data_IF_796029902774
#
_entry.id   IF_796029902774
#
_cell.length_a   1.000
_cell.length_b   1.000
_cell.length_c   1.000
_cell.angle_alpha   90.00
_cell.angle_beta   90.00
_cell.angle_gamma   90.00
#
_symmetry.space_group_name_H-M   'P 1'
#
loop_
_entity.id
_entity.type
_entity.pdbx_description
1 polymer ?
#
# COMPACT_ATOMS: atom_id res chain seq x y z
N UNK A 1 -14.13 11.77 -7.63
CA UNK A 1 -12.66 12.49 -8.62
C UNK A 1 -12.91 12.14 -9.96
N UNK A 2 -12.74 12.97 -10.78
CA UNK A 2 -13.21 12.74 -12.55
C UNK A 2 -12.11 13.28 -13.36
N UNK A 3 -11.67 12.13 -14.68
CA UNK A 3 -10.42 12.68 -15.28
C UNK A 3 -11.28 12.85 -16.58
N UNK A 4 -10.81 14.33 -17.41
CA UNK A 4 -11.05 14.06 -18.33
C UNK A 4 -9.98 14.79 -19.38
N UNK A 5 -10.55 14.10 -20.60
CA UNK A 5 -9.86 14.95 -21.80
C UNK A 5 -10.08 16.12 -22.47
N UNK A 6 -9.34 17.34 -22.07
CA UNK A 6 -9.75 18.19 -22.81
C UNK A 6 -8.22 18.95 -23.58
N UNK A 7 -8.36 19.73 -24.78
CA UNK A 7 -7.03 20.53 -25.77
C UNK A 7 -6.15 19.41 -25.68
N UNK A 8 -6.16 18.12 -25.62
CA UNK A 8 -5.03 17.77 -25.68
C UNK A 8 -4.10 17.06 -24.67
N UNK A 9 -5.26 17.72 -23.15
CA UNK A 9 -4.53 17.15 -22.23
C UNK A 9 -5.27 16.75 -21.07
N UNK A 10 -4.72 15.71 -20.38
CA UNK A 10 -5.63 14.90 -19.55
C UNK A 10 -5.68 16.12 -18.07
N UNK A 11 -6.87 16.34 -17.85
CA UNK A 11 -6.85 17.05 -16.50
C UNK A 11 -7.94 16.02 -15.45
N UNK A 12 -7.27 16.19 -14.31
CA UNK A 12 -8.16 15.24 -13.41
C UNK A 12 -8.71 16.46 -12.13
N UNK A 13 -9.80 16.26 -12.14
CA UNK A 13 -10.25 17.27 -11.19
C UNK A 13 -11.17 16.09 -9.66
N UNK A 14 -10.85 16.86 -8.49
CA UNK A 14 -11.30 16.53 -7.47
C UNK A 14 -12.63 17.61 -7.22
N UNK A 15 -13.44 17.40 -6.36
CA UNK A 15 -14.72 18.57 -6.28
C UNK A 15 -14.78 19.53 -7.21
N UNK A 16 -14.58 19.34 -8.73
CA UNK A 16 -15.12 20.32 -9.55
C UNK A 16 -13.84 21.23 -9.86
N UNK A 17 -12.93 20.95 -8.89
CA UNK A 17 -11.83 21.95 -9.26
C UNK A 17 -10.84 21.01 -9.63
N UNK A 18 -9.85 21.45 -11.02
CA UNK A 18 -8.40 20.84 -11.47
C UNK A 18 -7.48 20.88 -10.57
N UNK A 19 -7.13 19.91 -10.13
CA UNK A 19 -6.25 18.95 -9.13
C UNK A 19 -4.45 18.81 -10.27
N UNK A 20 -4.36 18.19 -11.35
CA UNK A 20 -3.47 18.19 -11.91
C UNK A 20 -3.87 18.28 -13.60
N UNK A 21 -2.99 18.29 -14.52
CA UNK A 21 -2.94 18.57 -16.14
C UNK A 21 -1.67 18.08 -16.25
N UNK A 22 -1.91 16.95 -17.61
CA UNK A 22 -1.34 16.44 -17.94
C UNK A 22 -0.61 16.53 -19.77
N UNK A 23 0.25 16.33 -20.05
CA UNK A 23 0.19 16.24 -21.41
C UNK A 23 0.02 14.76 -21.96
N UNK A 24 -1.09 14.71 -23.33
CA UNK A 24 -1.36 14.00 -23.90
C UNK A 24 -0.52 13.75 -25.33
N UNK A 25 0.50 12.14 -24.58
CA UNK A 25 1.33 11.59 -25.33
C UNK A 25 0.66 10.12 -26.31
N UNK A 26 0.72 10.28 -27.37
CA UNK A 26 -0.46 9.39 -27.75
C UNK A 26 1.13 7.95 -29.06
N UNK A 27 2.25 8.56 -28.81
CA UNK A 27 3.34 7.58 -29.15
C UNK A 27 3.35 6.16 -28.74
N UNK A 28 3.38 5.24 -29.60
CA UNK A 28 3.20 4.28 -28.70
C UNK A 28 4.78 3.63 -28.37
N UNK A 29 5.12 3.02 -27.12
CA UNK A 29 5.81 2.67 -26.12
C UNK A 29 6.71 3.84 -25.47
N UNK A 30 6.02 5.54 -25.38
CA UNK A 30 6.70 6.05 -24.85
C UNK A 30 5.30 6.11 -23.16
N UNK A 31 6.88 6.15 -22.69
CA UNK A 31 5.33 6.28 -21.07
C UNK A 31 5.92 7.72 -20.77
N UNK A 32 5.30 8.84 -20.10
CA UNK A 32 5.66 10.60 -19.99
C UNK A 32 4.77 10.24 -18.53
N UNK A 33 6.35 10.32 -17.39
CA UNK A 33 5.74 10.74 -16.21
C UNK A 33 5.41 11.91 -15.60
N UNK A 34 4.83 11.86 -14.37
CA UNK A 34 4.53 13.30 -13.91
C UNK A 34 5.64 14.45 -13.65
N UNK A 35 5.56 15.09 -13.76
CA UNK A 35 6.68 16.40 -13.10
C UNK A 35 6.92 16.27 -11.83
N UNK A 36 7.75 15.69 -11.14
CA UNK A 36 8.18 15.37 -10.07
C UNK A 36 7.65 14.56 -9.18
N UNK A 37 6.66 13.19 -10.35
CA UNK A 37 6.14 12.40 -9.55
C UNK A 37 6.73 11.34 -8.47
N UNK A 38 8.22 11.27 -8.61
CA UNK A 38 9.14 10.31 -7.80
C UNK A 38 10.51 11.53 -7.04
N UNK A 39 9.80 12.69 -7.33
CA UNK A 39 10.64 13.36 -6.07
C UNK A 39 10.65 12.91 -4.86
N UNK A 40 11.94 13.13 -4.24
CA UNK A 40 12.15 12.43 -2.68
C UNK A 40 11.80 10.79 -2.88
N UNK A 41 11.66 10.24 -3.38
CA UNK A 41 11.83 8.73 -3.47
C UNK A 41 13.03 7.76 -3.38
N UNK A 42 14.08 8.50 -4.06
CA UNK A 42 15.51 7.69 -3.86
C UNK A 42 15.68 8.24 -2.44
N UNK A 43 15.58 9.61 -1.35
CA UNK A 43 15.87 9.60 -0.23
C UNK A 43 15.32 9.28 0.59
N UNK A 44 13.86 8.69 0.70
CA UNK A 44 12.98 7.30 1.08
C UNK A 44 13.39 5.67 0.63
N UNK A 45 14.51 5.84 0.28
CA UNK A 45 15.02 4.47 -0.46
C UNK A 45 13.79 3.79 -0.97
N UNK A 46 13.03 3.83 -1.72
CA UNK A 46 12.16 3.75 -2.58
C UNK A 46 10.87 3.50 -1.92
N UNK A 47 10.32 3.96 -0.39
CA UNK A 47 9.44 3.75 0.76
C UNK A 47 8.82 4.75 -0.05
N UNK A 48 7.18 4.56 -0.42
CA UNK A 48 5.91 5.74 0.06
C UNK A 48 5.70 5.72 1.18
N UNK A 49 5.95 4.92 2.09
CA UNK A 49 5.34 4.76 3.32
C UNK A 49 6.27 4.75 4.51
N UNK A 50 6.25 5.42 5.81
CA UNK A 50 7.29 4.78 6.18
C UNK A 50 7.44 3.73 6.79
N UNK A 51 9.06 2.75 6.93
CA UNK A 51 9.00 1.97 7.17
C UNK A 51 7.90 1.38 7.98
N UNK A 52 7.64 -0.19 7.87
CA UNK A 52 6.76 -0.82 8.85
C UNK A 52 7.12 -0.92 10.47
N UNK A 53 6.57 -0.54 11.17
CA UNK A 53 6.95 -1.27 12.76
C UNK A 53 5.84 -1.94 13.04
N UNK A 54 6.48 -2.78 13.77
CA UNK A 54 5.60 -3.54 14.68
C UNK A 54 5.50 -3.18 15.80
N UNK A 55 3.70 -2.63 15.99
CA UNK A 55 3.05 -2.17 17.30
C UNK A 55 3.10 -3.21 18.34
N UNK A 56 3.64 -3.81 19.18
CA UNK A 56 2.97 -4.60 20.14
C UNK A 56 1.64 -3.46 20.91
N UNK A 57 0.41 -3.73 20.37
CA UNK A 57 -0.44 -2.92 20.72
C UNK A 57 -0.95 -3.23 22.39
N UNK A 58 -0.99 -4.59 22.57
CA UNK A 58 -0.79 -4.48 24.33
C UNK A 58 0.00 -6.35 25.03
N UNK A 59 -0.11 -6.41 25.77
CA UNK A 59 0.60 -7.60 26.47
C UNK A 59 -0.66 -8.90 25.78
N UNK A 60 0.05 -9.52 24.59
CA UNK A 60 -1.14 -10.38 24.81
C UNK A 60 -0.97 -11.71 26.45
N UNK A 61 -2.02 -11.77 26.93
CA UNK A 61 -2.63 -12.77 27.59
C UNK A 61 -2.34 -14.06 27.41
N UNK A 62 -1.50 -14.97 27.32
CA UNK A 62 -1.34 -16.01 26.77
C UNK A 62 -1.66 -17.04 27.93
N UNK A 63 -2.48 -17.91 28.19
CA UNK A 63 -2.87 -18.71 29.03
C UNK A 63 -1.32 -20.23 28.69
N UNK A 64 -0.74 -20.12 29.83
CA UNK A 64 0.66 -21.09 30.08
C UNK A 64 0.13 -22.36 30.68
N UNK A 65 0.01 -23.08 29.55
CA UNK A 65 -0.38 -24.42 29.91
C UNK A 65 0.66 -25.74 30.37
N UNK A 66 1.28 -26.39 30.86
CA UNK A 66 1.82 -27.65 31.19
C UNK A 66 1.55 -28.43 29.79
N UNK A 67 2.87 -28.90 29.45
CA UNK A 67 2.92 -30.05 28.76
C UNK A 67 2.12 -30.94 28.26
N UNK A 68 2.31 -31.83 29.65
CA UNK A 68 1.31 -32.62 29.80
C UNK A 68 -0.37 -32.58 29.16
N UNK A 69 -0.66 -31.10 29.05
CA UNK A 69 -2.16 -31.29 28.33
C UNK A 69 -2.16 -31.69 26.69
N UNK A 70 -0.85 -31.25 26.16
CA UNK A 70 -1.07 -32.12 24.99
C UNK A 70 -0.61 -33.20 25.17
N UNK A 71 0.09 -33.85 25.83
CA UNK A 71 -0.08 -35.66 25.49
C UNK A 71 -1.12 -36.16 25.72
N UNK A 72 -2.09 -35.36 26.55
CA UNK A 72 -3.60 -36.09 26.91
C UNK A 72 -4.00 -35.72 25.48
N UNK A 73 -3.86 -34.76 24.89
CA UNK A 73 -4.74 -34.39 23.45
C UNK A 73 -4.47 -35.03 22.21
N UNK A 74 -3.22 -35.74 21.95
CA UNK A 74 -2.54 -36.63 21.27
C UNK A 74 -2.85 -38.08 21.69
N UNK A 75 -3.35 -38.72 22.97
CA UNK A 75 -4.07 -39.84 23.23
C UNK A 75 -5.55 -39.61 22.97
N UNK A 76 -5.98 -38.74 22.72
CA UNK A 76 -7.75 -38.60 22.34
C UNK A 76 -7.91 -39.11 20.96
N UNK A 77 -6.56 -38.55 19.71
CA UNK A 77 -6.94 -38.24 18.71
C UNK A 77 -6.55 -39.66 17.66
N UNK A 78 -6.65 -41.16 18.36
CA UNK A 78 -6.21 -42.26 17.78
C UNK A 78 -7.41 -43.27 18.48
N UNK A 79 -8.64 -42.89 17.77
CA UNK A 79 -9.64 -43.87 17.35
C UNK A 79 -10.15 -43.86 16.20
#
# INVERSE_FOLDING_TARGET
MVVRDKNGKIEILYDGKVIAVHEKHYRSRSTVFLKDQYKGLKEAEGMFYPRPRAIKLSSLEVEKRPLGVYESLLEVGTV
#
